data_IF_907065035662
#
_entry.id   IF_907065035662
#
_cell.length_a   1.000
_cell.length_b   1.000
_cell.length_c   1.000
_cell.angle_alpha   90.00
_cell.angle_beta   90.00
_cell.angle_gamma   90.00
#
_symmetry.space_group_name_H-M   'P 1'
#
loop_
_entity.id
_entity.type
_entity.pdbx_description
1 polymer ?
#
# COMPACT_ATOMS: atom_id res chain seq x y z
N UNK A 1 13.08 11.72 6.91
CA UNK A 1 11.27 11.54 6.30
C UNK A 1 11.49 11.52 5.00
N UNK A 2 10.90 10.20 4.82
CA UNK A 2 10.61 10.42 3.13
C UNK A 2 9.13 11.23 2.25
N UNK A 3 9.98 11.59 1.55
CA UNK A 3 8.72 12.55 1.01
C UNK A 3 7.64 11.51 0.31
N UNK A 4 6.56 12.31 0.92
CA UNK A 4 5.23 11.81 0.50
C UNK A 4 4.94 11.65 -0.98
N UNK A 5 4.81 10.94 -1.98
CA UNK A 5 4.91 11.43 -3.81
C UNK A 5 3.03 11.70 -3.46
N UNK A 6 2.66 12.55 -3.90
CA UNK A 6 1.59 13.18 -4.11
C UNK A 6 0.91 13.73 -2.90
N UNK A 7 -0.25 14.00 -3.13
CA UNK A 7 -1.50 14.35 -2.38
C UNK A 7 -2.82 13.71 -2.09
N UNK A 8 -3.36 13.38 -0.55
CA UNK A 8 -4.35 12.62 -0.28
C UNK A 8 -5.36 12.60 -1.04
N UNK A 9 -5.87 13.77 -1.96
CA UNK A 9 -6.31 13.72 -2.82
C UNK A 9 -5.96 12.68 -4.42
N UNK A 10 -4.71 13.24 -4.80
CA UNK A 10 -4.24 12.00 -6.09
C UNK A 10 -3.98 10.61 -5.84
N UNK A 11 -4.08 10.28 -4.63
CA UNK A 11 -4.47 9.02 -3.60
C UNK A 11 -5.35 7.96 -3.88
N UNK A 12 -6.40 9.12 -3.52
CA UNK A 12 -8.02 8.55 -3.12
C UNK A 12 -8.49 8.60 -5.13
N UNK A 13 -8.07 9.19 -6.01
CA UNK A 13 -8.38 9.28 -7.57
C UNK A 13 -8.01 7.88 -8.23
N UNK A 14 -6.71 7.48 -7.22
CA UNK A 14 -6.17 6.08 -8.01
C UNK A 14 -6.64 5.15 -7.95
N UNK A 15 -7.86 5.20 -6.78
CA UNK A 15 -8.78 3.99 -6.19
C UNK A 15 -9.85 3.50 -6.71
N UNK A 16 -9.99 4.42 -8.24
CA UNK A 16 -11.28 3.72 -9.06
C UNK A 16 -11.08 4.44 -10.09
N UNK A 17 -12.24 4.18 -10.74
CA UNK A 17 -12.20 4.73 -12.49
C UNK A 17 -11.69 6.17 -12.29
N UNK A 18 -11.54 6.52 -13.29
CA UNK A 18 -11.02 5.54 -14.39
C UNK A 18 -9.11 5.08 -14.58
N UNK A 19 -8.82 5.07 -13.10
CA UNK A 19 -7.30 4.66 -12.75
C UNK A 19 -6.65 3.31 -13.00
N UNK A 20 -8.08 2.38 -12.95
CA UNK A 20 -7.78 0.61 -12.28
C UNK A 20 -6.85 0.69 -13.59
N UNK A 21 -7.19 0.98 -15.11
CA UNK A 21 -6.16 0.41 -16.33
C UNK A 21 -4.78 1.15 -16.20
N UNK A 22 -4.40 2.34 -15.09
CA UNK A 22 -3.38 2.86 -15.29
C UNK A 22 -2.62 2.10 -14.07
N UNK A 23 -3.18 1.59 -13.25
CA UNK A 23 -2.83 0.38 -12.09
C UNK A 23 -2.24 -0.36 -12.87
N UNK A 24 -2.73 -1.39 -13.94
CA UNK A 24 -2.55 -2.31 -14.25
C UNK A 24 -1.02 -1.85 -15.46
N UNK A 25 -1.38 -1.19 -16.09
CA UNK A 25 -0.70 -0.61 -16.79
C UNK A 25 1.04 -0.39 -15.94
N UNK A 26 1.29 -0.10 -14.84
CA UNK A 26 2.16 0.58 -14.42
C UNK A 26 2.59 -0.53 -13.28
N UNK A 27 1.92 -1.77 -13.81
CA UNK A 27 2.79 -3.51 -12.87
C UNK A 27 4.11 -3.81 -12.77
N UNK A 28 4.07 -3.23 -13.85
CA UNK A 28 5.78 -3.68 -14.12
C UNK A 28 6.54 -2.73 -14.26
N UNK A 29 6.11 -1.43 -14.33
CA UNK A 29 7.09 -0.24 -14.39
C UNK A 29 7.67 -0.08 -12.65
N UNK A 30 9.17 0.51 -13.01
CA UNK A 30 9.99 0.42 -11.39
C UNK A 30 9.90 2.30 -11.07
N UNK A 31 9.99 2.40 -10.37
CA UNK A 31 10.34 3.44 -9.72
C UNK A 31 11.79 4.39 -10.48
N UNK A 32 11.97 5.29 -11.43
CA UNK A 32 13.04 5.75 -11.98
C UNK A 32 13.33 5.02 -13.56
N UNK A 33 12.56 4.03 -14.10
CA UNK A 33 11.84 3.63 -15.27
C UNK A 33 11.69 4.66 -16.41
N UNK A 34 12.36 5.27 -16.98
CA UNK A 34 11.70 6.45 -17.34
C UNK A 34 11.36 6.10 -18.71
N UNK A 35 11.55 5.13 -19.33
CA UNK A 35 10.65 4.58 -20.67
C UNK A 35 9.25 4.36 -20.23
N UNK A 36 9.43 3.57 -19.11
CA UNK A 36 8.34 3.37 -18.80
C UNK A 36 6.81 4.52 -17.97
N UNK A 37 7.85 5.50 -17.56
CA UNK A 37 7.40 6.51 -16.75
C UNK A 37 6.42 7.73 -18.41
N UNK A 38 7.46 7.51 -19.15
CA UNK A 38 7.32 8.33 -20.15
C UNK A 38 6.21 8.00 -21.15
N UNK A 39 5.91 6.71 -21.84
CA UNK A 39 4.83 5.98 -21.80
C UNK A 39 3.71 6.20 -21.41
N UNK A 40 3.67 5.80 -20.25
CA UNK A 40 2.56 6.21 -19.26
C UNK A 40 1.79 7.70 -19.20
N UNK A 41 3.40 8.87 -18.91
CA UNK A 41 2.75 10.22 -19.08
C UNK A 41 2.19 10.55 -20.40
N UNK A 42 2.10 10.10 -21.48
CA UNK A 42 1.08 10.12 -22.54
C UNK A 42 -0.12 9.35 -22.37
N UNK A 43 -0.80 9.02 -21.78
CA UNK A 43 -1.89 8.65 -21.58
C UNK A 43 -2.78 9.18 -20.22
N UNK A 44 -2.04 9.24 -18.96
CA UNK A 44 -2.16 9.52 -17.43
C UNK A 44 -1.50 10.69 -17.01
N UNK A 45 -1.74 11.70 -16.70
CA UNK A 45 -1.54 12.70 -15.22
C UNK A 45 -0.20 12.30 -14.55
N UNK A 46 0.40 13.08 -14.85
CA UNK A 46 2.15 12.75 -14.24
C UNK A 46 2.16 12.84 -12.99
N UNK A 47 1.32 13.23 -11.93
CA UNK A 47 1.16 12.72 -10.68
C UNK A 47 0.40 11.29 -10.17
N UNK A 48 -0.49 11.27 -10.91
CA UNK A 48 -1.37 9.84 -11.14
C UNK A 48 -0.31 8.45 -11.33
N UNK A 49 0.63 8.91 -12.37
CA UNK A 49 1.88 8.49 -12.99
C UNK A 49 2.16 7.65 -12.01
N UNK A 50 3.23 8.85 -11.05
CA UNK A 50 4.27 8.60 -9.99
C UNK A 50 3.50 7.97 -9.10
N UNK A 51 2.24 7.76 -8.12
CA UNK A 51 1.58 7.39 -7.18
C UNK A 51 1.69 5.74 -7.86
N UNK A 52 1.13 5.68 -9.23
CA UNK A 52 1.13 4.22 -9.38
C UNK A 52 2.38 3.24 -9.43
N UNK A 53 3.18 3.69 -9.69
CA UNK A 53 4.22 3.49 -9.75
C UNK A 53 4.57 2.96 -8.14
N UNK A 54 4.27 4.04 -7.53
CA UNK A 54 4.41 4.02 -5.69
C UNK A 54 4.37 2.98 -5.98
N UNK A 55 3.02 2.67 -5.52
CA UNK A 55 1.63 1.94 -5.18
C UNK A 55 2.56 0.33 -5.71
N UNK A 56 2.37 0.14 -6.69
CA UNK A 56 2.93 -1.16 -7.11
C UNK A 56 4.26 -1.42 -6.88
N UNK A 57 5.35 -0.62 -6.15
CA UNK A 57 6.67 -0.68 -5.81
C UNK A 57 6.23 -1.37 -4.39
N UNK A 58 5.37 -0.27 -3.98
CA UNK A 58 5.05 -1.07 -1.96
C UNK A 58 4.23 -2.45 -2.35
N UNK A 59 2.88 -2.84 -3.15
CA UNK A 59 2.59 -4.35 -3.46
C UNK A 59 3.60 -4.82 -3.39
N UNK A 60 4.83 -4.64 -4.25
CA UNK A 60 6.11 -5.97 -4.35
C UNK A 60 6.87 -6.35 -3.27
N UNK A 61 7.10 -5.07 -2.61
CA UNK A 61 7.86 -4.79 -1.14
C UNK A 61 6.67 -5.65 -0.46
N UNK A 62 5.79 -5.31 -0.14
CA UNK A 62 5.27 -6.25 0.40
C UNK A 62 4.56 -7.65 0.50
N UNK A 63 4.44 -7.99 -0.16
CA UNK A 63 4.49 -9.51 -0.42
C UNK A 63 4.92 -10.74 0.20
N UNK A 64 5.89 -9.74 1.05
CA UNK A 64 6.64 -11.19 1.90
C UNK A 64 6.59 -10.86 3.59
N UNK A 65 5.72 -9.36 3.89
CA UNK A 65 4.79 -9.17 4.87
C UNK A 65 3.89 -8.87 4.79
N UNK A 66 3.01 -8.69 3.81
CA UNK A 66 1.56 -9.07 3.60
C UNK A 66 1.11 -10.23 2.71
N UNK A 67 1.50 -11.81 2.71
CA UNK A 67 1.02 -12.30 1.70
C UNK A 67 -0.20 -12.49 1.80
N UNK A 68 -1.75 -12.48 2.24
CA UNK A 68 -2.64 -12.29 2.12
C UNK A 68 -3.35 -11.30 1.55
N UNK A 69 -2.50 -9.94 1.65
CA UNK A 69 -3.49 -8.63 0.98
C UNK A 69 -2.50 -8.30 -0.24
N UNK A 70 -2.42 -8.50 -1.60
CA UNK A 70 -2.31 -8.14 -2.70
C UNK A 70 -2.82 -6.79 -3.09
N UNK A 71 -3.92 -6.59 -2.72
CA UNK A 71 -4.30 -5.05 -2.70
C UNK A 71 -4.01 -4.34 -1.94
N UNK A 72 -3.21 -4.59 -1.09
CA UNK A 72 -2.52 -3.07 -0.01
C UNK A 72 -2.46 -2.00 -0.70
N UNK A 73 -2.93 -0.47 -0.14
CA UNK A 73 -2.36 0.39 -0.26
C UNK A 73 -1.51 1.28 0.47
N UNK A 74 -0.57 1.43 -0.18
CA UNK A 74 0.50 2.25 0.92
C UNK A 74 1.86 2.97 0.42
N UNK A 75 2.30 3.14 0.51
CA UNK A 75 3.90 3.85 0.28
C UNK A 75 4.89 2.72 0.61
N UNK A 76 6.05 2.36 -0.13
CA UNK A 76 7.33 1.99 0.21
C UNK A 76 7.75 2.06 1.26
N UNK A 77 7.44 3.16 2.21
CA UNK A 77 8.12 4.03 3.58
C UNK A 77 7.01 3.53 3.97
N UNK A 78 5.40 3.39 4.30
CA UNK A 78 4.84 2.35 4.52
C UNK A 78 5.15 0.97 5.24
N UNK A 79 5.12 0.72 4.35
CA UNK A 79 5.36 -0.96 4.12
C UNK A 79 6.89 -1.15 4.78
N UNK A 80 8.00 -0.57 4.79
CA UNK A 80 9.18 -0.81 4.90
C UNK A 80 8.82 -0.54 6.75
N UNK A 81 8.04 0.52 7.13
CA UNK A 81 8.19 0.52 8.59
C UNK A 81 7.02 -0.48 9.71
N UNK A 82 6.40 -1.12 8.91
CA UNK A 82 5.45 -1.96 8.87
C UNK A 82 6.07 -3.28 9.61
N UNK A 83 5.37 -3.73 10.44
CA UNK A 83 5.50 -4.97 11.22
C UNK A 83 4.97 -6.22 10.52
N UNK A 84 5.93 -7.41 10.55
CA UNK A 84 5.94 -8.23 9.50
C UNK A 84 4.93 -9.00 9.66
N UNK A 85 3.87 -9.89 8.94
CA UNK A 85 2.59 -10.58 9.24
C UNK A 85 3.04 -11.98 10.23
N UNK A 86 4.19 -12.07 10.40
CA UNK A 86 3.81 -13.09 11.96
C UNK A 86 4.21 -12.95 12.88
N UNK A 87 4.60 -11.62 13.21
CA UNK A 87 4.85 -10.89 14.21
C UNK A 87 3.97 -9.85 14.70
N UNK A 88 2.97 -9.42 13.17
CA UNK A 88 1.84 -8.85 13.82
C UNK A 88 0.35 -9.79 14.13
N UNK A 89 0.84 -10.98 13.65
CA UNK A 89 -0.27 -12.08 14.22
C UNK A 89 0.19 -12.35 15.56
N UNK A 90 1.41 -12.75 15.73
CA UNK A 90 1.82 -13.63 17.40
C UNK A 90 1.25 -11.99 18.25
N UNK A 91 1.66 -10.82 17.46
CA UNK A 91 0.94 -9.74 18.53
C UNK A 91 -0.51 -9.45 18.65
N UNK A 92 -1.27 -10.12 17.77
CA UNK A 92 -2.80 -9.96 17.65
C UNK A 92 -3.66 -11.66 18.78
N UNK A 93 -2.78 -12.32 19.29
CA UNK A 93 -3.09 -13.14 20.61
C UNK A 93 -3.10 -12.99 21.18
N UNK A 94 -2.38 -11.54 22.12
CA UNK A 94 -2.60 -10.88 23.32
C UNK A 94 -3.87 -10.01 23.30
N UNK A 95 -5.27 -10.22 22.68
CA UNK A 95 -6.24 -9.54 22.36
C UNK A 95 -7.77 -10.75 22.11
N UNK A 96 -8.11 -10.83 23.07
CA UNK A 96 -9.31 -11.76 22.85
C UNK A 96 -9.71 -10.93 21.78
N UNK A 97 -10.74 -12.13 20.59
CA UNK A 97 -11.37 -11.62 20.13
C UNK A 97 -12.94 -10.56 19.85
N UNK A 98 -13.61 -10.64 21.62
CA UNK A 98 -14.43 -9.87 21.53
C UNK A 98 -13.95 -8.54 22.44
N UNK A 99 -12.49 -8.10 22.28
CA UNK A 99 -12.02 -7.07 22.77
C UNK A 99 -12.12 -5.88 21.88
N UNK A 100 -12.53 -4.59 22.17
CA UNK A 100 -12.24 -3.66 21.10
C UNK A 100 -11.45 -3.00 21.42
N UNK A 101 -10.14 -2.88 20.56
CA UNK A 101 -9.02 -2.79 20.20
C UNK A 101 -8.92 -1.12 19.54
N UNK A 102 -7.84 -0.29 19.71
CA UNK A 102 -7.66 1.24 19.30
C UNK A 102 -6.36 0.93 19.22
N UNK A 103 -5.94 1.12 17.46
CA UNK A 103 -4.59 1.36 17.12
C UNK A 103 -4.19 2.28 17.03
N UNK A 104 -3.92 3.47 18.17
CA UNK A 104 -3.58 4.76 17.52
C UNK A 104 -2.12 5.45 16.95
N UNK A 105 -1.41 4.44 16.60
CA UNK A 105 -0.33 4.74 15.81
C UNK A 105 -0.19 3.78 14.50
N UNK A 106 -1.55 3.51 13.64
CA UNK A 106 -1.42 1.94 13.07
C UNK A 106 -0.83 2.23 11.77
N UNK A 107 0.25 2.86 11.52
CA UNK A 107 0.82 3.37 9.77
C UNK A 107 0.09 2.94 8.58
N UNK A 108 0.43 1.87 7.99
CA UNK A 108 0.03 1.13 6.87
C UNK A 108 -1.45 -0.12 7.46
N UNK A 109 -1.68 -0.20 8.78
CA UNK A 109 -2.25 -1.04 9.42
C UNK A 109 -1.97 -2.40 9.73
N UNK A 110 -0.80 -3.02 9.38
CA UNK A 110 -0.53 -3.91 9.38
C UNK A 110 -0.41 -5.08 10.83
N UNK A 111 -0.45 -3.73 11.87
CA UNK A 111 -0.69 -4.65 13.40
C UNK A 111 -2.58 -4.78 13.18
N UNK A 112 -3.28 -3.76 12.75
CA UNK A 112 -4.84 -3.70 12.38
C UNK A 112 -5.26 -4.60 12.16
N UNK A 113 -4.63 -4.85 11.25
CA UNK A 113 -5.29 -6.17 9.53
C UNK A 113 -5.03 -7.99 10.86
N UNK A 114 -3.95 -7.76 11.46
CA UNK A 114 -3.63 -9.01 12.08
C UNK A 114 -4.68 -9.10 13.55
N UNK A 115 -4.89 -7.82 13.49
CA UNK A 115 -5.96 -7.51 15.00
C UNK A 115 -7.44 -7.79 14.53
N UNK A 116 -7.44 -7.07 13.47
CA UNK A 116 -9.18 -7.66 13.02
C UNK A 116 -9.45 -9.03 12.40
N UNK A 117 -8.19 -9.65 12.09
CA UNK A 117 -8.94 -11.24 11.84
C UNK A 117 -9.13 -11.95 12.69
N UNK A 118 -8.61 -11.45 14.01
CA UNK A 118 -8.86 -12.64 14.94
C UNK A 118 -10.51 -12.87 15.52
N UNK A 119 -11.59 -11.93 14.96
CA UNK A 119 -13.04 -11.98 15.20
C UNK A 119 -13.35 -10.23 15.03
N UNK A 120 -14.51 -10.42 14.81
CA UNK A 120 -14.84 -8.89 15.42
C UNK A 120 -14.73 -8.14 16.69
#
# INVERSE_FOLDING_TARGET
>A
MGTTIGTLEQWQSILGEPYDSLLDAATDARPGDLQAISRLRKQWPAAQVAIAIELQEARRRARDKFPNHPKLIADTAGVQQATPWPIATAKAKRFDADMHVLDGCCGIGGDTMAIAMRGP
#
